data_IF_642435771466
#
_entry.id   IF_642435771466
#
_cell.length_a   1.000
_cell.length_b   1.000
_cell.length_c   1.000
_cell.angle_alpha   90.00
_cell.angle_beta   90.00
_cell.angle_gamma   90.00
#
_symmetry.space_group_name_H-M   'P 1'
#
loop_
_entity.id
_entity.type
_entity.pdbx_description
1 polymer ?
#
# COMPACT_ATOMS: atom_id res chain seq x y z
N UNK A 1 -16.16 9.26 3.10
CA UNK A 1 -16.81 9.20 4.95
C UNK A 1 -15.27 9.83 6.46
N UNK A 2 -15.86 10.80 6.56
CA UNK A 2 -15.08 11.35 7.43
C UNK A 2 -14.40 10.72 9.08
N UNK A 3 -15.24 9.67 9.53
CA UNK A 3 -15.08 8.96 10.92
C UNK A 3 -14.27 8.32 10.80
N UNK A 4 -13.66 7.48 10.13
CA UNK A 4 -12.64 6.48 10.26
C UNK A 4 -11.26 6.46 10.10
N UNK A 5 -11.10 7.87 10.17
CA UNK A 5 -9.44 8.73 9.51
C UNK A 5 -8.94 8.70 11.36
N UNK A 6 -9.20 8.45 12.19
CA UNK A 6 -8.47 8.61 13.73
C UNK A 6 -8.22 7.07 14.29
N UNK A 7 -8.90 5.81 14.19
CA UNK A 7 -8.86 4.83 14.97
C UNK A 7 -7.66 3.69 14.64
N UNK A 8 -6.72 3.93 13.69
CA UNK A 8 -5.82 3.21 12.70
C UNK A 8 -6.90 1.88 12.76
N UNK A 9 -7.76 2.18 12.17
CA UNK A 9 -9.04 0.77 11.70
C UNK A 9 -7.82 0.26 10.04
N UNK A 10 -8.16 1.36 9.44
CA UNK A 10 -7.61 1.52 8.08
C UNK A 10 -6.40 0.68 7.69
N UNK A 11 -5.42 0.64 8.52
CA UNK A 11 -4.30 0.13 8.78
C UNK A 11 -4.46 -1.40 9.30
N UNK A 12 -4.96 -1.38 10.08
CA UNK A 12 -5.01 -2.90 10.55
C UNK A 12 -5.81 -4.00 9.74
N UNK A 13 -6.59 -3.47 9.05
CA UNK A 13 -7.42 -4.22 8.47
C UNK A 13 -7.24 -4.41 7.32
N UNK A 14 -5.71 -3.22 6.22
CA UNK A 14 -5.24 -3.71 4.95
C UNK A 14 -4.21 -4.83 5.30
N UNK A 15 -3.53 -4.79 7.00
CA UNK A 15 -2.19 -5.66 7.49
C UNK A 15 -2.89 -7.33 7.59
N UNK A 16 -4.32 -7.21 8.36
CA UNK A 16 -4.69 -8.45 8.18
C UNK A 16 -4.99 -8.94 6.74
N UNK A 17 -5.67 -8.55 5.89
CA UNK A 17 -5.87 -8.78 4.52
C UNK A 17 -4.86 -9.42 4.04
N UNK A 18 -3.51 -8.81 4.06
CA UNK A 18 -2.07 -9.16 3.24
C UNK A 18 -1.78 -10.25 4.19
N UNK A 19 -1.97 -10.42 5.36
CA UNK A 19 -1.16 -11.34 5.70
C UNK A 19 -2.47 -12.34 5.89
N UNK A 20 -3.84 -12.81 5.62
CA UNK A 20 -4.96 -13.36 5.42
C UNK A 20 -4.66 -14.22 3.92
N UNK A 21 -4.31 -13.21 2.88
CA UNK A 21 -4.04 -13.77 1.27
C UNK A 21 -2.89 -14.21 1.27
N UNK A 22 -1.26 -13.41 1.96
CA UNK A 22 -0.50 -13.43 1.36
C UNK A 22 -0.12 -13.18 -0.01
N UNK A 23 0.79 -14.06 -0.87
CA UNK A 23 1.88 -13.26 -2.15
C UNK A 23 2.07 -12.02 -2.30
N UNK A 24 1.88 -12.05 -3.86
CA UNK A 24 2.74 -10.61 -4.06
C UNK A 24 1.92 -9.48 -4.12
N UNK A 25 2.22 -8.00 -3.83
CA UNK A 25 0.97 -6.92 -4.06
C UNK A 25 1.43 -5.88 -4.91
N UNK A 26 0.45 -4.93 -5.49
CA UNK A 26 0.68 -4.22 -5.88
C UNK A 26 -0.12 -3.06 -5.90
N UNK A 27 0.37 -2.14 -5.23
CA UNK A 27 -0.25 -0.57 -5.25
C UNK A 27 -0.72 0.36 -5.68
N UNK A 28 -1.30 0.94 -6.98
CA UNK A 28 -0.92 2.23 -7.91
C UNK A 28 -1.84 3.42 -7.30
N UNK A 29 -1.37 4.53 -7.10
CA UNK A 29 -1.92 5.28 -6.77
C UNK A 29 -1.82 7.29 -8.06
N UNK A 30 -3.30 7.61 -8.62
CA UNK A 30 -3.12 8.50 -9.29
C UNK A 30 -2.47 9.51 -9.07
N UNK A 31 -1.48 10.27 -9.99
CA UNK A 31 -0.99 11.66 -9.63
C UNK A 31 -1.98 12.59 -8.92
N UNK A 32 -1.88 13.09 -7.63
CA UNK A 32 -2.23 14.00 -7.43
C UNK A 32 -2.89 13.36 -5.48
N UNK A 33 -3.10 12.01 -5.87
CA UNK A 33 -3.42 11.54 -4.39
C UNK A 33 -2.32 11.28 -3.58
N UNK A 34 -1.70 12.44 -2.87
CA UNK A 34 -0.27 12.71 -1.92
C UNK A 34 -0.71 12.29 -0.43
N UNK A 35 -2.45 12.11 -0.15
CA UNK A 35 -2.42 11.61 0.99
C UNK A 35 -2.50 10.14 0.87
N UNK A 36 -2.76 9.62 -0.34
CA UNK A 36 -3.17 8.50 0.15
C UNK A 36 -1.61 7.30 -0.64
N UNK A 37 -0.68 7.86 -1.25
CA UNK A 37 0.81 7.69 -1.05
C UNK A 37 1.48 7.83 0.43
N UNK A 38 1.19 8.87 0.85
CA UNK A 38 1.95 8.72 1.97
C UNK A 38 1.29 8.06 3.19
N UNK A 39 -0.47 7.58 3.14
CA UNK A 39 -1.09 6.52 3.86
C UNK A 39 -0.32 5.47 3.71
N UNK A 40 -0.40 4.59 2.02
CA UNK A 40 0.35 3.65 2.03
C UNK A 40 2.19 3.48 2.29
N UNK A 41 2.64 4.43 1.93
CA UNK A 41 3.94 4.15 2.60
C UNK A 41 4.15 3.63 3.99
N UNK A 42 3.46 4.93 4.98
CA UNK A 42 2.98 4.34 6.02
C UNK A 42 2.94 2.96 6.63
N UNK A 43 1.74 2.86 5.83
CA UNK A 43 1.13 0.99 6.28
C UNK A 43 2.09 -0.09 5.87
N UNK A 44 2.62 -0.02 4.25
CA UNK A 44 3.99 -0.82 3.75
C UNK A 44 5.05 -0.92 4.26
N UNK A 45 5.75 0.44 4.87
CA UNK A 45 6.51 0.48 5.40
C UNK A 45 6.81 -0.52 6.81
N UNK A 46 5.59 0.37 7.68
CA UNK A 46 5.01 -0.43 9.23
C UNK A 46 4.89 -2.51 8.54
N UNK A 47 4.29 -2.93 7.58
CA UNK A 47 4.19 -4.11 7.06
C UNK A 47 5.21 -5.19 6.94
N UNK A 48 5.94 -4.42 6.39
CA UNK A 48 7.13 -5.27 5.23
C UNK A 48 8.19 -5.00 6.04
N UNK A 49 8.31 -3.83 7.15
CA UNK A 49 9.39 -3.20 7.78
C UNK A 49 10.34 -2.61 6.77
N UNK A 50 9.80 -1.91 5.95
CA UNK A 50 10.76 -1.03 4.78
C UNK A 50 10.84 -2.08 3.98
N UNK A 51 10.76 -3.10 3.47
CA UNK A 51 10.63 -4.31 2.49
C UNK A 51 9.53 -3.99 1.43
N UNK A 52 9.75 -2.90 0.54
CA UNK A 52 8.69 -2.93 -0.42
C UNK A 52 9.02 -2.19 -1.19
N UNK A 53 8.95 -2.10 -2.54
CA UNK A 53 9.46 -1.11 -3.72
C UNK A 53 8.42 0.13 -3.95
N UNK A 54 8.72 1.11 -4.37
CA UNK A 54 8.17 2.58 -5.07
C UNK A 54 8.39 2.68 -6.04
N UNK A 55 7.63 2.60 -7.33
CA UNK A 55 8.00 3.11 -8.45
C UNK A 55 7.22 4.56 -9.86
N UNK A 56 7.57 4.81 -10.42
CA UNK A 56 6.57 5.85 -11.11
C UNK A 56 6.58 4.47 -12.32
N UNK A 57 4.88 4.45 -12.83
CA UNK A 57 4.38 3.37 -13.45
C UNK A 57 3.65 3.98 -14.11
N UNK A 58 3.84 3.91 -15.99
CA UNK A 58 3.22 4.17 -16.66
C UNK A 58 1.67 3.12 -16.72
N UNK A 59 0.68 3.21 -16.27
CA UNK A 59 -0.47 2.83 -16.20
C UNK A 59 -1.31 2.93 -18.02
N UNK A 60 -1.76 2.67 -18.72
CA UNK A 60 -2.78 2.95 -19.84
C UNK A 60 -3.94 3.43 -19.24
N UNK A 61 -4.46 3.56 -18.37
CA UNK A 61 -6.01 4.07 -18.63
C UNK A 61 -5.60 5.48 -17.62
N UNK A 62 -4.77 5.40 -16.46
CA UNK A 62 -4.18 6.63 -15.71
C UNK A 62 -3.37 7.37 -15.77
N UNK A 63 -2.36 7.29 -16.78
CA UNK A 63 -1.20 7.76 -17.12
C UNK A 63 -0.14 7.22 -15.84
N UNK A 64 1.20 7.83 -15.77
CA UNK A 64 1.65 7.79 -14.51
C UNK A 64 1.38 7.68 -13.29
N UNK A 65 1.51 6.70 -12.36
CA UNK A 65 0.98 6.51 -11.73
C UNK A 65 2.06 6.03 -10.07
N UNK A 66 1.97 6.37 -9.13
CA UNK A 66 2.92 5.85 -8.40
C UNK A 66 2.53 4.37 -8.11
N UNK A 67 3.32 3.48 -7.99
CA UNK A 67 3.21 2.06 -7.73
C UNK A 67 3.92 1.72 -6.61
N UNK A 68 3.55 0.91 -5.69
CA UNK A 68 3.96 0.12 -4.60
C UNK A 68 3.87 -0.91 -4.66
N UNK A 69 5.08 -2.47 -4.45
CA UNK A 69 5.29 -3.56 -4.90
C UNK A 69 5.48 -4.20 -3.47
N UNK A 70 5.00 -5.45 -2.89
CA UNK A 70 6.18 -6.17 -2.00
C UNK A 70 5.28 -7.71 -2.27
N UNK A 71 6.40 -8.80 -1.55
CA UNK A 71 6.06 -9.64 -1.47
C UNK A 71 5.67 -10.40 -0.47
N UNK A 72 4.40 -10.71 0.09
CA UNK A 72 4.73 -11.48 1.48
C UNK A 72 5.36 -12.92 1.55
N UNK A 73 6.24 -12.48 1.96
CA UNK A 73 7.16 -13.64 2.33
C UNK A 73 7.26 -13.91 4.10
N UNK A 74 6.56 -15.32 4.22
CA UNK A 74 6.74 -15.69 5.55
C UNK A 74 8.03 -15.94 5.26
N UNK A 75 8.89 -15.73 6.32
CA UNK A 75 10.47 -16.14 6.94
C UNK A 75 10.23 -16.98 7.67
N UNK A 76 10.08 -18.44 7.55
CA UNK A 76 9.94 -19.63 8.26
C UNK A 76 11.01 -20.00 9.09
#
# INVERSE_FOLDING_TARGET
MPYFRKNKIGKRFITDIFKSLEGSWEIKQVVGAEHAVKFWRDVLHEYTLGNYVEDSYEDEKWGVVTRQRFAHTIKV
#
